data_IF_445286569422
#
_entry.id   IF_445286569422
#
_cell.length_a   1.000
_cell.length_b   1.000
_cell.length_c   1.000
_cell.angle_alpha   90.00
_cell.angle_beta   90.00
_cell.angle_gamma   90.00
#
_symmetry.space_group_name_H-M   'P 1'
#
loop_
_entity.id
_entity.type
_entity.pdbx_description
1 polymer ?
#
# COMPACT_ATOMS: atom_id res chain seq x y z
N UNK A 1 1.47 14.92 10.97
CA UNK A 1 1.21 13.29 10.70
C UNK A 1 2.34 12.73 11.21
N UNK A 2 1.98 12.07 12.35
CA UNK A 2 2.97 11.11 12.38
C UNK A 2 3.40 10.11 11.52
N UNK A 3 4.79 10.14 11.53
CA UNK A 3 6.00 9.00 10.89
C UNK A 3 5.12 7.80 11.23
N UNK A 4 4.52 6.45 12.18
CA UNK A 4 3.36 6.01 12.82
C UNK A 4 2.85 5.75 12.12
N UNK A 5 1.71 6.81 11.87
CA UNK A 5 0.07 6.54 11.10
C UNK A 5 0.68 6.65 10.09
N UNK A 6 1.93 7.48 9.26
CA UNK A 6 1.62 6.95 7.56
C UNK A 6 2.61 5.67 7.59
N UNK A 7 3.57 5.02 8.19
CA UNK A 7 3.53 3.40 7.88
C UNK A 7 2.45 3.26 7.76
N UNK A 8 1.41 3.10 9.29
CA UNK A 8 0.70 2.36 9.29
C UNK A 8 -0.75 2.74 8.49
N UNK A 9 -0.46 3.41 7.53
CA UNK A 9 -1.48 3.60 6.56
C UNK A 9 -0.95 2.81 5.01
N UNK A 10 0.22 3.10 5.32
CA UNK A 10 1.01 2.31 3.98
C UNK A 10 0.53 0.85 4.49
N UNK A 11 0.74 0.31 5.40
CA UNK A 11 1.12 -1.27 5.68
C UNK A 11 -0.79 -2.05 5.18
N UNK A 12 -1.63 -1.40 5.60
CA UNK A 12 -2.91 -0.96 5.70
C UNK A 12 -3.57 -1.29 4.12
N UNK A 13 -2.61 -0.34 3.49
CA UNK A 13 -3.22 0.00 1.97
C UNK A 13 -2.45 -1.10 1.13
N UNK A 14 -1.33 -1.84 1.57
CA UNK A 14 -0.54 -3.15 0.89
C UNK A 14 -1.48 -3.78 1.33
N UNK A 15 -1.56 -4.26 2.88
CA UNK A 15 -3.06 -5.29 2.72
C UNK A 15 -3.90 -5.28 2.27
N UNK A 16 -4.94 -4.47 2.49
CA UNK A 16 -6.46 -4.30 1.75
C UNK A 16 -6.12 -4.25 0.30
N UNK A 17 -5.18 -4.04 -0.95
CA UNK A 17 -5.02 -3.84 -2.08
C UNK A 17 -4.88 -5.65 -1.98
N UNK A 18 -3.63 -6.82 -1.90
CA UNK A 18 -3.78 -7.95 -1.92
C UNK A 18 -4.89 -8.70 -1.70
N UNK A 19 -5.52 -8.72 -0.76
CA UNK A 19 -6.52 -8.88 -0.01
C UNK A 19 -7.71 -8.93 -1.30
N UNK A 20 -7.84 -7.56 -1.59
CA UNK A 20 -8.79 -7.10 -2.37
C UNK A 20 -8.39 -8.16 -3.62
N UNK A 21 -7.35 -8.15 -4.26
CA UNK A 21 -6.97 -8.72 -5.30
C UNK A 21 -7.45 -9.96 -5.56
N UNK A 22 -6.42 -10.66 -4.85
CA UNK A 22 -6.52 -12.20 -4.32
C UNK A 22 -7.67 -12.76 -4.84
N UNK A 23 -9.02 -12.00 -4.03
CA UNK A 23 -10.77 -12.52 -3.74
C UNK A 23 -10.84 -12.17 -5.19
N UNK A 24 -10.53 -11.27 -5.44
CA UNK A 24 -11.00 -10.78 -7.25
C UNK A 24 -10.66 -11.79 -8.35
N UNK A 25 -9.40 -11.79 -8.15
CA UNK A 25 -9.07 -13.33 -9.11
C UNK A 25 -9.68 -14.25 -8.94
N UNK A 26 -9.98 -14.46 -7.55
CA UNK A 26 -10.84 -16.41 -7.16
C UNK A 26 -9.42 -17.41 -7.07
N UNK A 27 -8.06 -17.15 -6.94
CA UNK A 27 -7.48 -17.93 -7.28
C UNK A 27 -6.38 -17.47 -6.05
N UNK A 28 -6.76 -18.72 -5.06
CA UNK A 28 -6.15 -18.25 -3.98
C UNK A 28 -4.19 -19.66 -3.66
N UNK A 29 -3.85 -19.98 -4.85
CA UNK A 29 -2.28 -19.97 -5.46
C UNK A 29 -1.30 -19.50 -4.61
N UNK A 30 -0.24 -19.99 -3.85
CA UNK A 30 1.09 -19.34 -3.55
C UNK A 30 1.40 -18.44 -4.71
N UNK A 31 1.81 -19.19 -5.50
CA UNK A 31 1.45 -17.84 -6.96
C UNK A 31 1.33 -16.83 -7.49
N UNK A 32 -0.06 -16.51 -7.26
CA UNK A 32 -0.85 -15.61 -6.98
C UNK A 32 -0.83 -14.91 -5.86
N UNK A 33 -0.56 -15.27 -4.53
CA UNK A 33 -0.46 -14.29 -3.32
C UNK A 33 1.15 -13.52 -3.51
N UNK A 34 2.00 -14.65 -3.98
CA UNK A 34 3.73 -14.05 -4.43
C UNK A 34 3.84 -12.74 -5.32
N UNK A 35 2.67 -12.94 -6.51
CA UNK A 35 2.53 -11.99 -7.46
C UNK A 35 2.02 -10.58 -7.25
N UNK A 36 0.36 -11.01 -6.34
CA UNK A 36 -0.31 -9.84 -6.13
C UNK A 36 0.59 -9.07 -5.00
N UNK A 37 1.39 -9.96 -4.03
CA UNK A 37 1.82 -9.01 -2.86
C UNK A 37 3.09 -8.31 -3.49
N UNK A 38 3.75 -8.38 -4.96
CA UNK A 38 4.76 -7.49 -5.48
C UNK A 38 4.50 -6.51 -5.69
N UNK A 39 2.82 -6.69 -6.95
CA UNK A 39 2.00 -5.67 -7.06
C UNK A 39 2.07 -4.94 -5.69
N UNK A 40 1.24 -5.17 -4.74
CA UNK A 40 1.35 -4.38 -3.62
C UNK A 40 2.09 -3.83 -2.88
N UNK A 41 3.40 -4.21 -2.55
CA UNK A 41 4.47 -3.26 -2.46
C UNK A 41 4.79 -2.36 -3.55
N UNK A 42 4.95 -2.30 -4.49
CA UNK A 42 5.59 -1.49 -5.39
C UNK A 42 4.18 -0.65 -5.64
N UNK A 43 2.90 -0.93 -5.42
CA UNK A 43 1.71 0.18 -5.27
C UNK A 43 2.08 0.77 -3.97
N UNK A 44 2.61 0.28 -2.82
CA UNK A 44 2.73 0.77 -1.40
C UNK A 44 3.88 1.89 -1.39
N UNK A 45 4.68 1.40 -2.40
CA UNK A 45 5.64 2.46 -2.12
C UNK A 45 5.41 3.43 -2.57
N UNK A 46 4.75 3.60 -4.30
CA UNK A 46 4.43 4.49 -4.00
C UNK A 46 3.61 5.59 -3.73
N UNK A 47 2.48 4.67 -3.42
CA UNK A 47 1.26 5.59 -2.22
C UNK A 47 2.21 6.43 -1.17
N UNK A 48 3.14 5.25 -0.37
CA UNK A 48 4.37 6.25 0.69
C UNK A 48 5.15 7.31 0.12
N UNK A 49 5.58 7.23 -1.36
CA UNK A 49 6.27 8.71 -1.52
C UNK A 49 5.40 9.78 -1.80
N UNK A 50 4.57 9.01 -2.48
CA UNK A 50 3.07 10.54 -2.66
C UNK A 50 2.65 11.03 -1.39
N UNK A 51 2.42 9.98 -0.42
CA UNK A 51 2.26 10.89 0.97
C UNK A 51 2.84 11.73 1.74
N UNK A 52 4.68 10.75 1.66
CA UNK A 52 5.47 11.74 1.98
C UNK A 52 5.77 13.42 1.68
N UNK A 53 5.87 12.97 0.26
CA UNK A 53 5.45 14.38 -0.73
C UNK A 53 4.25 15.89 0.01
N UNK A 54 3.13 14.82 -0.06
CA UNK A 54 2.15 15.73 0.68
C UNK A 54 2.45 16.42 1.99
N UNK A 55 3.09 15.27 2.73
CA UNK A 55 3.44 15.88 4.39
C UNK A 55 4.91 16.70 3.68
N UNK A 56 5.51 16.76 3.35
CA UNK A 56 6.38 17.73 3.04
C UNK A 56 6.07 19.07 2.40
N UNK A 57 5.16 19.14 1.26
CA UNK A 57 4.46 20.24 0.90
C UNK A 57 2.82 20.69 1.26
N UNK A 58 2.40 20.25 2.27
CA UNK A 58 1.48 21.02 2.74
C UNK A 58 2.17 21.96 4.25
N UNK A 59 1.73 23.34 3.16
CA UNK A 59 1.91 25.11 3.63
C UNK A 59 1.12 24.55 4.93
N UNK A 60 1.76 25.04 5.95
CA UNK A 60 0.97 25.76 7.37
C UNK A 60 0.00 26.70 6.78
N UNK A 61 -1.63 26.09 6.64
CA UNK A 61 -2.27 26.99 6.75
C UNK A 61 -2.69 27.34 8.05
#
# INVERSE_FOLDING_TARGET
MDWKRLISQIIAAIVLYTVISVVLEKDYSMETWLNEGKEALIFGAIFGVLMWLRMRFRKPE
#
